data_IF_876826735664
#
_entry.id   IF_876826735664
#
_cell.length_a   1.000
_cell.length_b   1.000
_cell.length_c   1.000
_cell.angle_alpha   90.00
_cell.angle_beta   90.00
_cell.angle_gamma   90.00
#
_symmetry.space_group_name_H-M   'P 1'
#
loop_
_entity.id
_entity.type
_entity.pdbx_description
1 polymer ?
#
# COMPACT_ATOMS: atom_id res chain seq x y z
N UNK A 1 -18.65 -13.96 5.96
CA UNK A 1 -18.93 -12.24 5.86
C UNK A 1 -19.29 -12.21 4.64
N UNK A 2 -20.62 -11.59 4.49
CA UNK A 2 -20.87 -10.92 3.11
C UNK A 2 -20.18 -9.83 2.72
N UNK A 3 -19.10 -9.88 1.79
CA UNK A 3 -18.70 -8.72 0.85
C UNK A 3 -19.69 -6.87 0.75
N UNK A 4 -20.98 -7.21 0.54
CA UNK A 4 -21.62 -6.44 0.79
C UNK A 4 -21.72 -5.23 1.88
N UNK A 5 -20.75 -6.26 3.30
CA UNK A 5 -20.20 -4.93 4.03
C UNK A 5 -18.73 -4.61 4.19
N UNK A 6 -18.04 -4.41 2.77
CA UNK A 6 -17.02 -3.66 2.68
C UNK A 6 -17.68 -2.16 2.07
N UNK A 7 -17.06 -1.43 2.69
CA UNK A 7 -17.13 -0.09 2.46
C UNK A 7 -15.64 0.78 1.79
N UNK A 8 -16.19 1.16 0.35
CA UNK A 8 -15.75 1.74 -0.82
C UNK A 8 -15.70 2.78 -0.61
N UNK A 9 -15.04 3.95 -0.14
CA UNK A 9 -14.88 5.06 -0.66
C UNK A 9 -14.63 5.92 -2.13
N UNK A 10 -14.01 5.15 -3.02
CA UNK A 10 -14.29 5.38 -4.37
C UNK A 10 -13.40 4.47 -5.29
N UNK A 11 -13.35 4.71 -6.37
CA UNK A 11 -13.15 3.84 -7.30
C UNK A 11 -12.21 4.65 -8.66
N UNK A 12 -11.16 4.33 -8.96
CA UNK A 12 -10.42 4.63 -10.29
C UNK A 12 -10.47 3.88 -11.09
N UNK A 13 -11.20 3.63 -12.09
CA UNK A 13 -12.06 2.89 -13.15
C UNK A 13 -10.64 1.80 -14.21
N UNK A 14 -9.29 2.73 -14.31
CA UNK A 14 -8.02 2.14 -14.95
C UNK A 14 -6.58 2.93 -14.64
N UNK A 15 -5.78 2.06 -14.14
CA UNK A 15 -4.65 2.62 -13.55
C UNK A 15 -3.52 1.39 -14.35
N UNK A 16 -2.45 2.05 -15.07
CA UNK A 16 -1.30 0.97 -15.50
C UNK A 16 0.08 1.48 -14.56
N UNK A 17 0.06 1.67 -12.62
CA UNK A 17 0.69 2.27 -12.30
C UNK A 17 0.72 1.34 -10.78
N UNK A 18 -0.63 1.19 -10.46
CA UNK A 18 -0.94 0.85 -8.82
C UNK A 18 -0.89 -1.03 -8.94
N UNK A 19 -0.99 -1.25 -10.27
CA UNK A 19 -0.22 -3.00 -10.16
C UNK A 19 0.81 -3.53 -11.52
N UNK A 20 1.54 -3.46 -10.67
CA UNK A 20 2.92 -3.47 -11.92
C UNK A 20 2.97 -4.29 -13.32
N UNK A 21 3.31 -4.08 -14.39
CA UNK A 21 2.63 -4.77 -16.11
C UNK A 21 1.40 -5.11 -16.03
N UNK A 22 0.15 -4.50 -15.17
CA UNK A 22 -1.00 -4.21 -15.55
C UNK A 22 -1.92 -3.39 -15.83
N UNK A 23 -3.13 -3.64 -16.37
CA UNK A 23 -3.97 -2.79 -16.42
C UNK A 23 -4.89 -3.25 -15.04
N UNK A 24 -5.29 -2.38 -14.06
CA UNK A 24 -6.50 -2.55 -13.11
C UNK A 24 -7.50 -1.37 -12.62
N UNK A 25 -8.31 -1.76 -12.03
CA UNK A 25 -9.18 -0.47 -11.44
C UNK A 25 -8.81 -0.92 -9.91
N UNK A 26 -8.45 0.63 -9.52
CA UNK A 26 -8.36 0.59 -7.82
C UNK A 26 -9.20 0.87 -7.33
N UNK A 27 -9.72 -0.28 -6.06
CA UNK A 27 -10.77 0.39 -4.95
C UNK A 27 -10.60 1.03 -3.59
N UNK A 28 -10.90 1.93 -3.55
CA UNK A 28 -10.65 2.74 -2.15
C UNK A 28 -11.22 2.41 -0.96
N UNK A 29 -10.71 1.72 -0.32
CA UNK A 29 -11.28 1.21 0.71
C UNK A 29 -12.09 2.66 2.22
N UNK A 30 -12.63 2.26 2.89
CA UNK A 30 -12.95 3.56 3.99
C UNK A 30 -12.57 3.27 4.98
N UNK A 31 -11.89 4.00 6.00
CA UNK A 31 -11.22 3.53 7.24
C UNK A 31 -9.56 3.18 7.25
N UNK A 32 -9.34 4.10 8.34
CA UNK A 32 -7.96 3.90 8.57
C UNK A 32 -7.60 4.13 9.86
N UNK A 33 -7.05 3.66 10.83
CA UNK A 33 -6.42 3.45 12.42
C UNK A 33 -5.04 4.55 12.48
N UNK A 34 -4.37 4.53 11.60
CA UNK A 34 -3.36 5.20 11.38
C UNK A 34 -3.43 6.86 10.94
N UNK A 35 -2.76 7.80 11.28
CA UNK A 35 -3.07 9.66 11.28
C UNK A 35 -1.93 10.12 10.54
N UNK A 36 -0.93 9.64 9.39
CA UNK A 36 -0.33 9.92 8.92
C UNK A 36 -0.20 11.12 8.24
N UNK A 37 1.24 12.38 8.96
CA UNK A 37 0.90 13.49 8.47
C UNK A 37 0.90 14.13 7.35
N UNK A 38 1.45 13.12 6.34
CA UNK A 38 1.29 13.13 4.49
C UNK A 38 0.34 12.48 3.95
N UNK A 39 -0.80 12.13 4.85
CA UNK A 39 -2.18 11.35 4.26
C UNK A 39 -2.42 11.53 2.82
N UNK A 40 -2.62 10.86 1.52
CA UNK A 40 -2.57 11.20 0.54
C UNK A 40 -4.45 11.80 0.23
N UNK A 41 -5.21 10.77 1.56
CA UNK A 41 -6.60 10.32 1.08
C UNK A 41 -6.86 10.49 2.49
N UNK A 42 -6.70 11.71 3.07
CA UNK A 42 -7.30 12.26 4.13
C UNK A 42 -9.29 11.89 4.92
N UNK A 43 -9.41 12.19 3.84
CA UNK A 43 -11.36 11.75 3.57
C UNK A 43 -11.26 10.13 3.57
N UNK A 44 -10.79 9.67 3.43
CA UNK A 44 -10.52 8.34 3.90
C UNK A 44 -10.52 7.68 5.12
N UNK A 45 -10.11 8.51 5.63
CA UNK A 45 -9.24 7.93 7.68
C UNK A 45 -10.41 7.79 8.30
N UNK A 46 -11.93 8.57 8.12
CA UNK A 46 -13.64 7.79 8.91
C UNK A 46 -13.79 6.44 8.56
N UNK A 47 -13.48 5.57 9.73
CA UNK A 47 -14.71 4.18 9.36
C UNK A 47 -15.92 4.41 9.36
N UNK A 48 -16.63 5.03 9.88
CA UNK A 48 -17.74 5.51 10.35
C UNK A 48 -18.64 6.33 8.83
N UNK A 49 -18.07 6.88 8.19
CA UNK A 49 -18.00 6.82 7.12
C UNK A 49 -18.97 6.15 6.30
N UNK A 50 -20.28 5.87 5.68
CA UNK A 50 -20.91 5.15 4.58
C UNK A 50 -19.84 5.13 3.55
N UNK A 51 -20.45 3.80 2.58
CA UNK A 51 -19.67 4.04 1.42
C UNK A 51 -20.07 5.21 0.81
N UNK A 52 -19.36 5.31 0.01
CA UNK A 52 -19.91 6.19 -1.07
C UNK A 52 -20.15 5.32 -2.37
N UNK A 53 -19.50 3.85 -2.79
CA UNK A 53 -20.18 2.56 -4.11
C UNK A 53 -20.14 1.64 -3.48
N UNK A 54 -21.64 1.37 -2.94
CA UNK A 54 -22.64 -0.19 -3.13
C UNK A 54 -21.40 -1.44 -3.30
N UNK A 55 -21.20 -2.08 -3.11
CA UNK A 55 -20.69 -3.66 -2.94
C UNK A 55 -21.22 -3.79 -4.49
N UNK A 56 -22.70 -4.15 -4.96
CA UNK A 56 -23.26 -4.39 -6.09
C UNK A 56 -22.76 -3.40 -7.21
N UNK A 57 -22.40 -2.54 -6.97
CA UNK A 57 -22.17 -1.60 -7.69
C UNK A 57 -20.72 -1.30 -8.32
N UNK A 58 -19.63 -1.92 -7.81
CA UNK A 58 -18.65 -2.55 -7.43
C UNK A 58 -18.58 -3.59 -8.87
N UNK A 59 -19.21 -4.57 -8.15
CA UNK A 59 -19.28 -5.71 -9.13
C UNK A 59 -19.53 -5.86 -10.64
N UNK A 60 -20.93 -4.74 -10.67
CA UNK A 60 -21.66 -4.63 -11.87
C UNK A 60 -20.74 -3.93 -13.32
N UNK A 61 -19.93 -3.06 -12.12
CA UNK A 61 -18.62 -2.46 -13.02
C UNK A 61 -17.79 -3.35 -13.20
N UNK A 62 -17.39 -4.10 -12.57
CA UNK A 62 -16.04 -5.28 -12.45
C UNK A 62 -16.46 -6.09 -13.82
N UNK A 63 -17.62 -6.99 -14.02
CA UNK A 63 -18.47 -7.27 -14.70
C UNK A 63 -18.13 -6.66 -15.99
N UNK A 64 -18.47 -5.82 -16.02
CA UNK A 64 -18.50 -4.47 -17.29
C UNK A 64 -17.02 -4.46 -18.33
N UNK A 65 -15.75 -4.62 -17.55
CA UNK A 65 -14.55 -4.75 -17.23
C UNK A 65 -13.33 -5.97 -18.13
N UNK A 66 -14.54 -7.08 -18.15
CA UNK A 66 -14.11 -8.26 -17.98
C UNK A 66 -13.45 -8.19 -19.41
N UNK A 67 -12.25 -8.95 -19.60
CA UNK A 67 -11.52 -8.90 -20.71
C UNK A 67 -10.64 -7.56 -21.25
N UNK A 68 -10.72 -6.39 -20.73
CA UNK A 68 -10.59 -5.21 -20.41
C UNK A 68 -9.43 -5.10 -19.52
N UNK A 69 -9.57 -5.48 -18.46
CA UNK A 69 -8.89 -4.69 -17.20
C UNK A 69 -8.26 -6.29 -16.77
N UNK A 70 -6.48 -6.46 -16.46
CA UNK A 70 -5.93 -7.80 -15.87
C UNK A 70 -6.13 -7.88 -14.45
N UNK A 71 -6.37 -6.51 -13.64
CA UNK A 71 -6.75 -7.18 -12.02
C UNK A 71 -7.56 -5.71 -11.40
N UNK A 72 -7.56 -5.84 -10.13
CA UNK A 72 -8.39 -5.21 -9.25
C UNK A 72 -7.04 -5.24 -7.98
N UNK A 73 -6.80 -3.93 -7.51
CA UNK A 73 -6.16 -3.31 -6.54
C UNK A 73 -6.80 -2.52 -5.27
N UNK A 74 -6.94 -3.39 -4.03
CA UNK A 74 -7.29 -2.95 -3.01
C UNK A 74 -6.30 -1.85 -2.04
N UNK A 75 -6.93 -0.55 -2.16
CA UNK A 75 -6.51 0.33 -1.37
C UNK A 75 -6.76 1.10 -0.72
N UNK A 76 -6.29 2.66 -0.41
CA UNK A 76 -7.59 3.41 -0.21
C UNK A 76 -6.90 3.96 1.63
N UNK A 77 -7.95 3.61 2.83
CA UNK A 77 -7.38 4.08 4.28
C UNK A 77 -6.42 2.98 4.48
N UNK A 78 -7.51 1.69 4.91
CA UNK A 78 -6.81 0.67 5.03
C UNK A 78 -7.52 -0.81 4.55
N UNK A 79 -7.21 -1.16 3.90
CA UNK A 79 -8.17 -2.47 3.61
C UNK A 79 -8.25 -3.38 4.65
N UNK A 80 -6.98 -3.52 4.97
CA UNK A 80 -7.23 -5.22 6.54
C UNK A 80 -8.08 -4.59 7.32
N UNK A 81 -8.55 -3.48 7.62
CA UNK A 81 -9.19 -3.06 8.53
C UNK A 81 -10.27 -3.58 8.51
N UNK A 82 -11.51 -3.98 6.96
CA UNK A 82 -12.31 -4.44 6.65
C UNK A 82 -12.08 -6.05 6.72
N UNK A 83 -13.64 -6.30 7.85
CA UNK A 83 -13.11 -7.78 7.85
C UNK A 83 -14.08 -8.74 6.54
N UNK A 84 -14.93 -8.17 6.04
CA UNK A 84 -15.53 -8.37 4.66
C UNK A 84 -14.46 -8.53 3.67
N UNK A 85 -12.92 -8.06 3.31
CA UNK A 85 -12.06 -8.15 2.50
C UNK A 85 -11.61 -9.11 2.17
N UNK A 86 -11.65 -10.27 2.78
CA UNK A 86 -11.17 -11.47 2.22
C UNK A 86 -12.47 -12.03 1.25
N UNK A 87 -13.65 -11.62 1.51
CA UNK A 87 -14.99 -12.47 0.65
C UNK A 87 -14.80 -11.71 -0.67
N UNK A 88 -14.56 -10.09 -0.42
CA UNK A 88 -14.44 -9.21 -1.29
C UNK A 88 -13.69 -10.11 -2.75
N UNK A 89 -12.78 -10.06 -2.27
CA UNK A 89 -11.24 -10.69 -2.76
C UNK A 89 -11.20 -11.69 -3.45
N UNK A 90 -11.91 -12.69 -3.25
CA UNK A 90 -12.55 -14.05 -3.57
C UNK A 90 -13.73 -14.09 -5.05
N UNK A 91 -14.92 -12.96 -4.43
CA UNK A 91 -15.78 -12.26 -5.76
C UNK A 91 -15.06 -12.19 -6.75
N UNK A 92 -14.07 -10.85 -6.87
CA UNK A 92 -13.30 -10.30 -7.62
C UNK A 92 -12.28 -11.65 -8.09
N UNK A 93 -11.55 -12.23 -7.92
CA UNK A 93 -11.06 -13.74 -8.21
C UNK A 93 -12.15 -14.82 -9.20
N UNK A 94 -13.58 -14.82 -8.72
CA UNK A 94 -13.95 -15.55 -9.29
C UNK A 94 -14.54 -14.91 -11.02
N UNK A 95 -14.29 -13.77 -10.65
CA UNK A 95 -14.58 -13.34 -11.92
C UNK A 95 -13.67 -13.13 -12.91
N UNK A 96 -12.73 -13.35 -12.38
CA UNK A 96 -11.26 -13.84 -13.46
C UNK A 96 -10.25 -12.81 -13.76
N UNK A 97 -10.47 -11.44 -12.10
CA UNK A 97 -9.60 -10.57 -12.17
C UNK A 97 -8.14 -11.32 -10.84
N UNK A 98 -6.89 -10.93 -11.71
CA UNK A 98 -5.96 -10.72 -10.80
C UNK A 98 -6.03 -9.99 -9.47
N UNK A 99 -5.89 -10.08 -7.94
CA UNK A 99 -5.90 -9.27 -6.78
C UNK A 99 -4.57 -8.19 -6.47
N UNK A 100 -4.39 -7.54 -6.22
CA UNK A 100 -3.33 -6.95 -5.74
C UNK A 100 -4.12 -5.96 -4.32
N UNK A 101 -3.52 -5.94 -3.18
CA UNK A 101 -3.67 -5.24 -2.28
C UNK A 101 -2.47 -4.00 -1.51
N UNK A 102 -2.91 -2.62 -1.69
CA UNK A 102 -2.01 -1.43 -0.89
C UNK A 102 -2.42 -1.47 0.68
N UNK A 103 -1.60 -1.65 1.63
CA UNK A 103 -1.21 -1.97 2.80
C UNK A 103 -0.08 -0.97 3.53
N UNK A 104 -0.60 -0.51 4.86
CA UNK A 104 0.25 0.31 5.86
C UNK A 104 1.20 -1.12 6.54
N UNK A 105 0.46 -2.46 6.57
CA UNK A 105 0.81 -3.37 7.54
C UNK A 105 0.55 -3.67 8.75
N UNK A 106 -0.42 -2.95 9.29
CA UNK A 106 -0.93 -2.48 10.65
C UNK A 106 -1.60 -3.96 11.05
N UNK A 107 -2.22 -5.00 10.90
CA UNK A 107 -2.71 -5.74 10.71
C UNK A 107 -2.26 -7.44 10.14
N UNK A 108 -0.73 -7.76 11.15
CA UNK A 108 0.20 -8.66 10.26
C UNK A 108 -0.80 -9.98 10.23
N UNK A 109 -1.27 -10.56 11.55
CA UNK A 109 -2.47 -11.97 11.08
C UNK A 109 -3.44 -11.84 10.11
N UNK A 110 -4.06 -10.61 9.31
CA UNK A 110 -5.45 -10.19 8.76
C UNK A 110 -4.43 -10.89 7.52
N UNK A 111 -3.50 -9.69 7.50
CA UNK A 111 -2.33 -9.95 6.29
C UNK A 111 -2.07 -11.24 5.59
N UNK A 112 -1.96 -12.17 6.64
CA UNK A 112 -0.76 -12.94 6.57
C UNK A 112 -1.95 -14.35 5.87
N UNK A 113 -3.59 -13.91 6.55
CA UNK A 113 -4.65 -14.61 6.06
C UNK A 113 -5.22 -14.37 4.42
N UNK A 114 -4.66 -13.29 4.28
CA UNK A 114 -5.17 -12.60 2.96
C UNK A 114 -4.48 -13.27 1.89
N UNK A 115 -2.80 -13.81 1.98
CA UNK A 115 -1.87 -13.96 1.15
C UNK A 115 -2.61 -14.90 0.14
N UNK A 116 -3.20 -16.20 0.23
CA UNK A 116 -3.49 -17.25 -0.76
C UNK A 116 -4.35 -16.47 -1.92
N UNK A 117 -5.12 -15.11 -1.34
CA UNK A 117 -5.68 -14.48 -2.48
C UNK A 117 -5.68 -13.54 -2.79
N UNK A 118 -4.05 -13.22 -2.88
CA UNK A 118 -3.22 -11.99 -3.22
C UNK A 118 -2.00 -12.70 -4.30
N UNK A 119 -2.20 -11.53 -6.06
CA UNK A 119 -1.42 -12.10 -6.62
C UNK A 119 -0.16 -11.16 -6.39
N UNK A 120 0.06 -9.70 -6.17
CA UNK A 120 0.77 -8.73 -5.74
C UNK A 120 0.65 -8.07 -4.07
N UNK A 121 1.74 -7.57 -3.80
CA UNK A 121 1.28 -6.49 -2.51
C UNK A 121 2.16 -6.00 -2.78
N UNK A 122 1.41 -4.09 -2.48
CA UNK A 122 2.39 -2.92 -2.35
C UNK A 122 2.36 -2.52 -1.00
N UNK A 123 3.38 -2.94 -0.37
CA UNK A 123 3.76 -2.97 1.49
C UNK A 123 4.24 -1.65 1.60
N UNK A 124 3.42 -0.59 2.50
CA UNK A 124 4.24 0.73 2.60
C UNK A 124 4.93 0.46 4.00
N UNK A 125 6.12 0.45 4.00
CA UNK A 125 7.47 0.77 4.68
C UNK A 125 7.57 2.37 5.00
N UNK A 126 6.91 2.92 6.13
CA UNK A 126 6.61 4.12 6.28
C UNK A 126 8.19 5.45 6.65
N UNK A 127 9.01 4.22 7.35
CA UNK A 127 10.44 5.09 8.04
C UNK A 127 10.79 3.91 8.73
N UNK A 128 11.97 4.24 9.17
CA UNK A 128 13.02 3.50 10.58
C UNK A 128 12.44 3.32 11.23
N UNK A 129 11.75 2.42 12.42
CA UNK A 129 11.60 2.07 13.61
C UNK A 129 10.91 3.34 14.53
N UNK A 130 12.48 3.63 14.92
CA UNK A 130 12.10 5.16 15.80
C UNK A 130 11.34 5.91 15.55
N UNK A 131 11.78 6.21 14.07
CA UNK A 131 10.41 7.50 13.34
C UNK A 131 9.03 7.11 13.19
N UNK A 132 9.09 5.94 13.11
CA UNK A 132 7.58 5.31 12.39
C UNK A 132 6.25 5.70 13.51
N UNK A 133 6.31 5.69 14.81
CA UNK A 133 5.09 5.84 15.62
C UNK A 133 4.66 7.39 15.48
N UNK A 134 5.94 8.31 15.17
CA UNK A 134 5.68 10.00 15.09
C UNK A 134 5.39 10.25 13.62
N UNK A 135 5.39 9.24 12.60
CA UNK A 135 4.36 9.22 11.17
C UNK A 135 3.36 8.81 11.29
N UNK A 136 2.91 7.74 11.79
CA UNK A 136 1.87 7.04 11.85
C UNK A 136 0.70 7.81 12.89
N UNK A 137 0.90 8.61 14.02
CA UNK A 137 0.85 9.44 14.97
C UNK A 137 0.05 7.59 15.62
N UNK A 138 0.61 6.86 15.61
CA UNK A 138 0.47 5.29 16.00
C UNK A 138 1.99 4.37 17.10
N UNK A 139 1.33 4.25 18.28
CA UNK A 139 2.28 3.40 19.28
C UNK A 139 2.11 2.17 18.60
N UNK A 140 3.96 1.52 18.86
CA UNK A 140 4.17 0.25 18.18
C UNK A 140 3.76 0.41 16.42
N UNK A 141 3.02 0.82 16.34
CA UNK A 141 3.17 0.38 14.39
C UNK A 141 3.92 0.09 13.65
N UNK A 142 5.66 0.65 13.97
CA UNK A 142 6.13 -0.01 13.17
C UNK A 142 6.95 -1.42 13.24
N UNK A 143 6.76 -2.04 14.28
CA UNK A 143 6.58 -2.93 14.99
C UNK A 143 5.69 -4.21 14.17
N UNK A 144 4.85 -3.85 13.85
CA UNK A 144 3.45 -4.40 12.48
C UNK A 144 4.04 -4.37 11.62
N UNK A 145 4.27 -3.11 10.98
CA UNK A 145 4.29 -2.99 9.86
C UNK A 145 5.73 -4.01 9.38
N UNK A 146 6.65 -4.10 10.15
CA UNK A 146 7.92 -4.94 10.27
C UNK A 146 7.45 -6.62 9.87
N UNK A 147 6.71 -7.06 11.06
CA UNK A 147 5.87 -8.08 11.67
C UNK A 147 5.28 -8.34 10.08
N UNK A 148 4.71 -7.72 9.25
CA UNK A 148 4.20 -7.83 7.83
C UNK A 148 5.52 -7.95 6.92
N UNK A 149 6.13 -6.95 6.68
CA UNK A 149 7.19 -7.47 5.86
C UNK A 149 7.37 -8.56 5.94
N UNK A 150 7.73 -9.17 6.86
CA UNK A 150 8.22 -10.84 7.30
C UNK A 150 7.93 -11.67 6.88
N UNK A 151 6.39 -11.66 7.09
CA UNK A 151 5.02 -12.47 7.28
C UNK A 151 5.57 -12.53 5.02
N UNK A 152 5.14 -11.29 4.59
CA UNK A 152 5.15 -11.10 3.02
C UNK A 152 5.98 -11.48 2.44
N UNK A 153 7.61 -11.74 3.00
CA UNK A 153 8.45 -12.13 2.09
C UNK A 153 8.36 -13.68 2.27
N UNK A 154 8.17 -14.18 3.33
CA UNK A 154 7.94 -15.18 3.55
C UNK A 154 7.10 -16.01 2.83
N UNK A 155 6.37 -15.51 2.35
CA UNK A 155 5.07 -16.06 1.69
C UNK A 155 5.29 -16.68 0.35
N UNK A 156 6.01 -15.70 -0.46
CA UNK A 156 6.93 -15.97 -1.95
C UNK A 156 5.78 -15.17 -2.86
N UNK A 157 4.35 -14.29 -2.41
CA UNK A 157 3.34 -13.46 -3.21
C UNK A 157 4.72 -12.17 -3.67
N UNK A 158 4.51 -12.45 -4.70
CA UNK A 158 5.15 -10.74 -5.16
C UNK A 158 4.74 -9.30 -4.58
N UNK A 159 5.80 -8.70 -4.37
CA UNK A 159 5.45 -7.69 -3.60
C UNK A 159 6.32 -6.57 -3.67
N UNK A 160 6.54 -5.41 -3.73
CA UNK A 160 7.24 -3.88 -3.69
C UNK A 160 7.17 -3.42 -2.43
N UNK A 161 7.86 -2.96 -1.40
CA UNK A 161 7.97 -2.10 -0.04
C UNK A 161 7.96 -1.18 -1.25
N UNK A 162 7.21 0.20 -0.62
CA UNK A 162 7.06 1.82 -0.92
C UNK A 162 7.45 2.76 0.68
N UNK A 163 8.08 3.63 0.06
CA UNK A 163 8.34 4.48 1.15
C UNK A 163 8.26 5.95 0.44
N UNK A 164 6.79 6.88 1.26
CA UNK A 164 6.96 8.06 1.24
C UNK A 164 8.04 8.68 2.04
N UNK A 165 8.76 9.95 1.43
CA UNK A 165 9.74 10.37 2.28
C UNK A 165 9.99 12.14 2.22
N UNK A 166 10.49 12.91 2.58
CA UNK A 166 10.87 13.68 2.95
C UNK A 166 11.86 14.81 4.09
N UNK A 167 12.47 15.07 4.14
CA UNK A 167 13.57 15.47 5.11
C UNK A 167 13.19 16.04 6.62
N UNK A 168 12.31 16.37 6.99
CA UNK A 168 11.39 16.52 7.66
C UNK A 168 10.32 15.52 8.92
N UNK A 169 10.32 14.17 8.14
CA UNK A 169 9.57 13.07 8.63
C UNK A 169 11.02 12.63 9.23
N UNK A 170 11.85 12.26 8.64
CA UNK A 170 13.57 11.58 9.49
C UNK A 170 14.74 12.13 8.71
N UNK A 171 15.78 11.93 8.76
CA UNK A 171 17.28 12.11 7.98
C UNK A 171 17.43 11.29 7.00
N UNK A 172 18.15 11.74 5.59
CA UNK A 172 18.70 11.08 4.70
C UNK A 172 19.62 9.69 4.94
N UNK A 173 20.09 10.14 6.34
CA UNK A 173 21.21 9.29 6.94
C UNK A 173 20.51 7.75 7.49
N UNK A 174 18.94 8.31 8.06
CA UNK A 174 17.69 7.10 8.41
C UNK A 174 17.24 6.66 6.89
N UNK A 175 17.39 7.19 5.86
CA UNK A 175 16.96 6.59 5.25
C UNK A 175 17.59 5.57 4.48
N UNK A 176 19.35 5.80 4.60
CA UNK A 176 20.05 4.38 4.15
C UNK A 176 19.74 3.64 5.14
N UNK A 177 19.72 4.07 6.31
CA UNK A 177 19.42 2.75 7.43
C UNK A 177 18.69 2.02 7.26
N UNK A 178 17.21 2.94 6.34
CA UNK A 178 15.96 2.16 6.32
C UNK A 178 16.53 0.74 4.84
N UNK A 179 17.49 1.84 4.08
CA UNK A 179 17.38 0.50 2.75
C UNK A 179 18.05 -0.61 3.22
N UNK A 180 19.45 -0.42 4.08
CA UNK A 180 19.91 -1.23 4.82
C UNK A 180 19.16 -2.49 5.52
N UNK A 181 18.31 -2.04 6.14
CA UNK A 181 17.45 -2.88 6.58
C UNK A 181 16.52 -3.45 5.75
N UNK A 182 15.84 -2.58 4.94
CA UNK A 182 14.78 -3.80 3.54
C UNK A 182 15.55 -4.93 2.95
N UNK A 183 16.97 -3.67 2.90
CA UNK A 183 18.19 -5.10 1.88
C UNK A 183 18.23 -6.31 2.05
N UNK A 184 18.77 -6.33 3.74
CA UNK A 184 18.85 -7.19 4.93
C UNK A 184 17.95 -8.23 4.94
N UNK A 185 16.67 -7.66 4.91
CA UNK A 185 15.20 -8.74 5.13
C UNK A 185 14.91 -9.56 3.85
N UNK A 186 15.49 -8.86 2.64
CA UNK A 186 15.33 -9.37 1.32
C UNK A 186 14.36 -8.83 1.02
N UNK A 187 14.39 -7.76 0.90
CA UNK A 187 12.92 -6.96 0.04
C UNK A 187 14.22 -7.18 -1.62
N UNK A 188 13.50 -7.28 -2.41
CA UNK A 188 13.83 -7.17 -3.96
C UNK A 188 13.60 -5.99 -4.60
N UNK A 189 12.01 -5.34 -4.29
CA UNK A 189 11.54 -4.13 -5.03
C UNK A 189 11.39 -3.08 -4.07
N UNK A 190 11.93 -1.54 -4.23
CA UNK A 190 12.03 -0.93 -3.11
C UNK A 190 11.16 0.67 -4.00
N UNK A 191 10.01 1.28 -3.77
CA UNK A 191 9.70 2.44 -4.43
C UNK A 191 9.97 3.59 -3.46
N UNK A 192 10.45 4.87 -3.51
CA UNK A 192 10.77 5.88 -2.59
C UNK A 192 9.59 6.66 -3.37
N UNK A 193 9.07 7.37 -2.88
CA UNK A 193 8.19 8.29 -2.67
C UNK A 193 8.59 9.52 -2.57
N UNK A 194 9.31 10.58 -3.32
CA UNK A 194 9.65 11.88 -2.84
C UNK A 194 7.92 12.50 -2.14
N UNK A 195 7.89 12.89 -1.16
CA UNK A 195 6.66 13.37 -0.75
C UNK A 195 6.66 14.91 -0.60
N UNK A 196 5.61 15.03 -1.50
CA UNK A 196 5.43 17.39 -1.62
C UNK A 196 3.84 17.86 -0.63
N UNK A 197 4.73 18.27 0.10
CA UNK A 197 3.97 19.08 0.77
C UNK A 197 3.47 20.54 0.47
N UNK A 198 2.28 20.35 0.88
CA UNK A 198 1.98 21.91 -0.48
C UNK A 198 2.66 23.32 0.43
N UNK A 199 3.18 23.90 -0.66
CA UNK A 199 3.72 24.98 0.39
C UNK A 199 5.79 25.22 0.42
N UNK A 200 5.97 24.32 0.33
CA UNK A 200 7.15 23.59 0.82
C UNK A 200 8.10 23.38 -0.32
N UNK A 201 9.29 23.83 -0.18
CA UNK A 201 10.45 23.58 -1.36
C UNK A 201 10.54 21.97 -1.26
N UNK A 202 10.55 21.81 -2.39
CA UNK A 202 10.63 20.12 -2.71
C UNK A 202 12.04 19.61 -2.40
N UNK A 203 12.07 18.63 -1.16
CA UNK A 203 12.61 17.56 -0.82
C UNK A 203 13.45 16.69 -1.86
N UNK A 204 14.39 17.19 -2.76
CA UNK A 204 14.74 16.16 -3.50
C UNK A 204 16.14 15.30 -3.33
N UNK A 205 16.41 13.82 -3.61
CA UNK A 205 17.52 13.84 -3.08
C UNK A 205 18.76 14.10 -4.48
N UNK A 206 19.80 14.40 -3.99
CA UNK A 206 20.76 14.24 -5.21
C UNK A 206 21.15 12.90 -5.57
N UNK A 207 21.62 13.31 -7.07
CA UNK A 207 22.13 12.18 -7.93
C UNK A 207 22.54 10.79 -6.89
N UNK A 208 23.81 11.21 -6.47
CA UNK A 208 24.51 10.26 -5.82
C UNK A 208 23.95 9.99 -4.24
N UNK A 209 23.29 10.13 -3.89
CA UNK A 209 21.95 9.96 -2.87
C UNK A 209 21.06 8.77 -3.13
N UNK A 210 20.56 8.86 -4.79
CA UNK A 210 19.71 7.88 -5.21
C UNK A 210 20.75 6.77 -5.67
N UNK A 211 21.51 6.77 -6.31
CA UNK A 211 22.98 6.18 -6.87
C UNK A 211 23.18 5.23 -5.23
N UNK A 212 23.58 5.47 -4.05
CA UNK A 212 23.45 5.38 -2.97
C UNK A 212 22.34 3.93 -2.94
N UNK A 213 21.31 4.85 -2.96
CA UNK A 213 20.20 3.91 -2.28
C UNK A 213 19.45 2.48 -3.15
N UNK A 214 19.95 2.47 -4.42
CA UNK A 214 19.81 1.92 -5.64
C UNK A 214 21.07 0.59 -5.18
N UNK A 215 22.54 1.15 -5.08
CA UNK A 215 23.43 0.12 -4.83
C UNK A 215 22.64 -1.45 -3.69
N UNK A 216 22.05 -0.86 -3.33
CA UNK A 216 21.50 -1.70 -1.97
C UNK A 216 19.95 -2.77 -2.18
N UNK A 217 19.30 -2.79 -3.23
CA UNK A 217 18.24 -3.10 -3.63
C UNK A 217 17.81 -3.07 -5.28
N UNK A 218 18.46 -4.43 -6.29
CA UNK A 218 18.07 -3.98 -7.37
C UNK A 218 17.01 -3.95 -8.03
N UNK A 219 15.98 -3.66 -7.73
CA UNK A 219 14.73 -3.21 -7.90
C UNK A 219 14.46 -1.64 -6.99
N UNK A 220 15.36 -1.18 -6.83
CA UNK A 220 15.57 0.37 -6.26
C UNK A 220 14.54 1.40 -7.36
N UNK A 221 13.60 1.63 -7.06
CA UNK A 221 12.81 3.12 -8.01
C UNK A 221 12.65 4.55 -7.33
N UNK A 222 12.87 5.46 -7.84
CA UNK A 222 12.60 6.88 -7.22
C UNK A 222 11.14 7.14 -7.99
N UNK A 223 10.20 7.54 -7.42
CA UNK A 223 8.76 8.14 -7.88
C UNK A 223 8.82 9.52 -7.54
N UNK A 224 8.88 10.34 -8.61
CA UNK A 224 8.62 12.06 -8.93
C UNK A 224 7.58 11.68 -8.93
N UNK A 225 6.24 12.20 -8.00
CA UNK A 225 5.16 13.12 -8.71
C UNK A 225 4.89 13.95 -9.25
#
# INVERSE_FOLDING_TARGET
>A
MSANRLRIGGITPLTSIDFPGRLAAVLYSQGCPWRCGYCHNPELLDATTPAAVPWPEVLAFLNSRQGLLDGVVFSGGEPTLQAALPTALAEVRALGFQTALHTGGMYPERLQALLPLLDWVGLDIKGPLHAYDAITRTPGSGAKAFDSLRRLLASGVACECRTTWHAGLFSVEDLFALANTLADAGVAHWALQECRTPGAAPCALTAGQVERLGARIAGFVVRRG
#
